data_IF_580836552788
#
_entry.id   IF_580836552788
#
_cell.length_a   1.000
_cell.length_b   1.000
_cell.length_c   1.000
_cell.angle_alpha   90.00
_cell.angle_beta   90.00
_cell.angle_gamma   90.00
#
_symmetry.space_group_name_H-M   'P 1'
#
loop_
_entity.id
_entity.type
_entity.pdbx_description
1 polymer ?
#
# COMPACT_ATOMS: atom_id res chain seq x y z
N UNK A 1 -5.53 -18.80 -29.19
CA UNK A 1 -6.28 -18.85 -28.15
C UNK A 1 -5.61 -19.53 -26.64
N UNK A 2 -4.25 -19.90 -26.28
CA UNK A 2 -4.29 -21.07 -25.30
C UNK A 2 -3.26 -20.35 -24.66
N UNK A 3 -3.04 -18.88 -24.71
CA UNK A 3 -2.21 -18.13 -23.83
C UNK A 3 -3.10 -17.52 -23.07
N UNK A 4 -4.33 -17.25 -22.23
CA UNK A 4 -4.60 -16.42 -21.31
C UNK A 4 -4.84 -17.88 -20.29
N UNK A 5 -4.48 -18.81 -19.60
CA UNK A 5 -4.70 -20.12 -18.67
C UNK A 5 -3.20 -20.35 -17.95
N UNK A 6 -1.95 -19.94 -18.98
CA UNK A 6 -0.98 -20.80 -17.96
C UNK A 6 -0.75 -19.15 -16.78
N UNK A 7 -1.70 -20.18 -15.94
CA UNK A 7 -1.48 -18.98 -14.67
C UNK A 7 -0.21 -19.89 -13.37
N UNK A 8 0.39 -20.99 -14.48
CA UNK A 8 1.59 -21.28 -13.23
C UNK A 8 2.69 -21.98 -14.46
N UNK A 9 3.66 -21.50 -14.81
CA UNK A 9 4.18 -21.87 -15.90
C UNK A 9 5.54 -22.52 -14.77
N UNK A 10 5.51 -24.12 -14.91
CA UNK A 10 6.21 -24.63 -14.44
C UNK A 10 7.72 -25.21 -14.83
N UNK A 11 7.83 -24.80 -15.97
CA UNK A 11 9.01 -25.17 -16.60
C UNK A 11 10.32 -24.52 -16.26
N UNK A 12 10.03 -23.49 -15.58
CA UNK A 12 11.34 -22.70 -14.67
C UNK A 12 12.13 -23.21 -13.94
N UNK A 13 13.44 -23.12 -13.47
CA UNK A 13 14.15 -23.71 -12.73
C UNK A 13 14.04 -22.61 -11.59
N UNK A 14 13.11 -23.16 -10.96
CA UNK A 14 12.95 -21.86 -9.19
C UNK A 14 14.06 -22.49 -8.40
N UNK A 15 14.96 -21.17 -8.04
CA UNK A 15 15.78 -21.13 -7.30
C UNK A 15 15.03 -21.11 -5.37
N UNK A 16 14.44 -22.04 -5.10
CA UNK A 16 13.57 -21.82 -3.79
C UNK A 16 14.37 -20.88 -2.60
N UNK A 17 16.00 -21.26 -2.86
CA UNK A 17 16.72 -20.32 -1.83
C UNK A 17 16.64 -18.94 -2.16
N UNK A 18 16.26 -18.60 -2.68
CA UNK A 18 16.67 -17.11 -3.43
C UNK A 18 14.81 -16.71 -3.37
N UNK A 19 13.89 -17.06 -3.79
CA UNK A 19 12.39 -16.78 -3.74
C UNK A 19 12.05 -16.62 -2.24
N UNK A 20 12.60 -18.08 -1.40
CA UNK A 20 12.22 -17.70 -0.05
C UNK A 20 12.88 -16.26 0.90
N UNK A 21 14.06 -16.34 0.63
CA UNK A 21 14.79 -14.97 0.85
C UNK A 21 13.87 -13.73 0.55
N UNK A 22 13.64 -13.82 -0.80
CA UNK A 22 13.58 -12.61 -1.70
C UNK A 22 11.94 -12.41 -1.15
N UNK A 23 10.98 -13.44 -0.74
CA UNK A 23 9.84 -13.69 0.19
C UNK A 23 9.71 -12.79 1.45
N UNK A 24 11.06 -13.41 2.36
CA UNK A 24 11.20 -12.95 3.61
C UNK A 24 10.99 -11.66 4.10
N UNK A 25 12.33 -11.13 3.14
CA UNK A 25 12.70 -9.57 3.12
C UNK A 25 11.40 -8.36 2.38
N UNK A 26 10.85 -8.76 1.69
CA UNK A 26 9.46 -8.08 1.45
C UNK A 26 8.59 -8.69 2.38
N UNK A 27 8.05 -9.49 3.17
CA UNK A 27 7.41 -9.93 3.75
C UNK A 27 7.63 -8.63 5.16
N UNK A 28 8.91 -8.43 5.24
CA UNK A 28 9.80 -7.50 6.72
C UNK A 28 9.65 -5.99 6.46
N UNK A 29 9.39 -6.10 4.97
CA UNK A 29 9.09 -4.47 4.84
C UNK A 29 7.98 -3.85 4.44
N UNK A 30 6.84 -4.93 3.86
CA UNK A 30 5.34 -4.74 4.49
C UNK A 30 4.77 -4.68 5.65
N UNK A 31 5.26 -5.55 6.37
CA UNK A 31 4.37 -5.43 7.75
C UNK A 31 4.47 -4.00 8.37
N UNK A 32 5.76 -3.03 8.37
CA UNK A 32 5.05 -1.76 8.95
C UNK A 32 5.11 -0.93 7.98
N UNK A 33 4.47 -0.78 6.87
CA UNK A 33 4.41 -0.50 5.77
C UNK A 33 2.36 -0.58 5.47
N UNK A 34 2.20 -1.93 6.21
CA UNK A 34 0.26 -2.03 6.04
C UNK A 34 0.31 -1.60 7.57
N UNK A 35 0.97 -1.46 8.62
CA UNK A 35 0.58 -0.87 9.94
C UNK A 35 0.45 0.48 9.77
N UNK A 36 1.48 1.24 8.99
CA UNK A 36 1.51 2.65 8.86
C UNK A 36 0.30 3.31 7.91
N UNK A 37 0.02 2.75 6.85
CA UNK A 37 -1.44 2.85 6.00
C UNK A 37 -2.89 2.65 6.81
N UNK A 38 -2.45 1.70 7.55
CA UNK A 38 -3.81 1.59 8.49
C UNK A 38 -4.25 2.51 9.77
N UNK A 39 -2.77 2.88 10.31
CA UNK A 39 -3.62 4.17 11.60
C UNK A 39 -3.22 5.45 10.42
N UNK A 40 -3.09 5.09 9.16
CA UNK A 40 -3.21 6.88 8.61
C UNK A 40 -4.68 7.39 8.13
N UNK A 41 -5.24 5.81 7.45
CA UNK A 41 -6.79 5.93 7.37
C UNK A 41 -7.48 6.09 8.36
N UNK A 42 -6.98 5.84 9.60
CA UNK A 42 -7.80 5.58 10.88
C UNK A 42 -8.49 4.20 11.02
N UNK A 43 -7.96 3.30 10.68
CA UNK A 43 -8.12 2.06 10.69
C UNK A 43 -7.30 1.69 12.22
N UNK A 44 -7.72 0.44 13.07
CA UNK A 44 -6.73 -0.57 14.05
C UNK A 44 -6.15 -0.95 12.71
N UNK A 45 -4.83 -1.24 13.69
CA UNK A 45 -3.01 -1.20 12.81
C UNK A 45 -3.14 -2.72 12.48
N UNK A 46 -3.79 -3.55 13.08
CA UNK A 46 -3.99 -4.72 12.43
C UNK A 46 -4.78 -5.28 11.24
N UNK A 47 -5.95 -4.11 11.64
CA UNK A 47 -6.66 -4.46 10.13
C UNK A 47 -5.53 -4.62 9.11
N UNK A 48 -5.10 -3.65 8.73
CA UNK A 48 -3.91 -3.13 7.41
C UNK A 48 -2.85 -4.76 7.35
N UNK A 49 -2.50 -5.19 8.55
CA UNK A 49 -1.86 -6.80 8.76
C UNK A 49 -3.09 -7.83 7.93
N UNK A 50 -4.08 -7.74 8.39
CA UNK A 50 -4.97 -8.84 7.73
C UNK A 50 -5.29 -8.51 6.24
N UNK A 51 -5.32 -7.52 5.75
CA UNK A 51 -6.23 -6.99 4.30
C UNK A 51 -4.54 -6.99 3.41
N UNK A 52 -3.19 -7.04 3.97
CA UNK A 52 -1.98 -6.92 2.78
C UNK A 52 -1.57 -8.64 3.29
N UNK A 53 -1.88 -9.28 4.67
CA UNK A 53 -2.15 -11.02 4.13
C UNK A 53 -2.99 -11.56 3.13
N UNK A 54 -3.76 -11.11 3.13
CA UNK A 54 -5.00 -11.86 2.09
C UNK A 54 -4.63 -10.99 1.00
N UNK A 55 -4.26 -9.58 1.02
CA UNK A 55 -4.35 -9.69 -0.58
C UNK A 55 -2.86 -10.00 -1.35
N UNK A 56 -1.72 -10.32 -0.51
CA UNK A 56 -0.52 -10.66 -0.84
C UNK A 56 -1.10 -12.40 -1.37
N UNK A 57 -1.50 -12.90 -0.23
CA UNK A 57 -1.95 -14.31 -0.44
C UNK A 57 -2.54 -14.68 -1.59
N UNK A 58 -3.73 -13.79 -1.98
CA UNK A 58 -4.57 -13.81 -3.27
C UNK A 58 -4.14 -13.75 -4.52
N UNK A 59 -3.14 -12.67 -3.92
CA UNK A 59 -2.35 -12.11 -5.31
C UNK A 59 -1.16 -13.70 -6.05
N UNK A 60 -0.52 -13.91 -4.99
CA UNK A 60 0.20 -14.77 -5.13
C UNK A 60 0.11 -16.28 -6.13
N UNK A 61 -1.37 -16.61 -5.22
CA UNK A 61 -2.55 -17.50 -6.15
C UNK A 61 -2.57 -17.16 -7.24
N UNK A 62 -3.27 -16.19 -7.92
CA UNK A 62 -4.06 -15.81 -8.77
C UNK A 62 -3.15 -14.77 -9.69
N UNK A 63 -2.20 -14.19 -9.31
CA UNK A 63 -1.36 -13.06 -9.58
C UNK A 63 -0.27 -13.45 -11.01
N UNK A 64 -0.53 -12.75 -11.58
CA UNK A 64 0.02 -13.21 -13.47
C UNK A 64 1.61 -12.74 -13.76
N UNK A 65 2.09 -12.33 -12.65
CA UNK A 65 3.52 -12.14 -13.06
C UNK A 65 4.22 -12.91 -11.51
N UNK A 66 5.37 -13.02 -12.11
CA UNK A 66 6.68 -13.44 -10.99
C UNK A 66 7.29 -12.58 -10.37
N UNK A 67 7.79 -12.55 -9.14
CA UNK A 67 8.46 -11.25 -8.67
C UNK A 67 6.80 -9.69 -8.11
N UNK A 68 6.01 -9.99 -8.54
CA UNK A 68 4.83 -9.14 -8.34
C UNK A 68 4.19 -9.00 -7.00
N UNK A 69 4.09 -7.96 -5.70
CA UNK A 69 3.52 -7.95 -4.62
C UNK A 69 2.66 -7.20 -5.13
N UNK A 70 1.27 -7.41 -3.87
CA UNK A 70 0.20 -6.59 -4.15
C UNK A 70 0.21 -6.45 -2.57
N UNK A 71 0.10 -5.16 -2.67
CA UNK A 71 0.03 -4.52 -0.87
C UNK A 71 -1.03 -3.21 -0.74
N UNK A 72 -1.45 -2.47 0.26
CA UNK A 72 -1.63 -1.27 0.26
C UNK A 72 -1.04 -0.24 -0.39
N UNK A 73 -1.69 0.37 -1.33
CA UNK A 73 -1.31 1.82 -1.98
C UNK A 73 -1.49 2.68 -1.37
N UNK A 74 -0.31 3.56 -0.92
CA UNK A 74 -0.49 5.11 -0.63
C UNK A 74 -1.53 6.27 -1.32
N UNK A 75 -2.02 5.88 -2.62
CA UNK A 75 -2.80 7.12 -3.28
C UNK A 75 -4.92 7.08 -2.87
N UNK A 76 -4.68 5.41 -2.98
CA UNK A 76 -6.30 4.65 -1.87
C UNK A 76 -6.34 5.00 -0.39
N UNK A 77 -4.87 5.21 0.26
CA UNK A 77 -5.05 5.59 1.68
C UNK A 77 -5.75 6.72 1.77
N UNK A 78 -4.76 7.70 0.80
CA UNK A 78 -5.81 9.01 0.65
C UNK A 78 -7.04 9.30 0.70
N UNK A 79 -7.27 8.85 -0.57
CA UNK A 79 -8.69 8.74 -0.78
C UNK A 79 -9.81 7.83 0.59
N UNK A 80 -9.46 6.83 0.83
CA UNK A 80 -10.22 6.30 2.08
C UNK A 80 -10.20 7.37 3.43
N UNK A 81 -8.75 7.64 3.96
CA UNK A 81 -8.93 8.89 5.07
C UNK A 81 -9.92 10.19 4.92
N UNK A 82 -10.43 10.44 3.55
CA UNK A 82 -11.41 11.64 3.52
C UNK A 82 -12.65 11.00 3.10
N UNK A 83 -12.95 9.59 3.01
CA UNK A 83 -14.19 8.87 3.15
C UNK A 83 -14.44 8.47 4.74
N UNK A 84 -13.69 8.30 5.10
CA UNK A 84 -13.33 7.93 6.44
C UNK A 84 -13.91 8.77 7.40
N UNK A 85 -13.35 10.29 7.48
CA UNK A 85 -13.79 11.03 8.18
C UNK A 85 -15.49 12.06 7.83
N UNK A 86 -15.87 11.78 6.51
CA UNK A 86 -16.76 12.15 6.11
C UNK A 86 -18.32 11.28 6.54
N UNK A 87 -18.00 9.97 5.92
CA UNK A 87 -18.91 9.29 5.85
C UNK A 87 -18.85 8.27 7.14
N UNK A 88 -17.69 7.37 7.47
CA UNK A 88 -17.59 6.12 8.48
C UNK A 88 -17.26 5.20 8.05
N UNK A 89 -17.03 4.33 9.11
CA UNK A 89 -16.14 2.79 8.20
C UNK A 89 -17.35 2.00 7.89
N UNK A 90 -18.56 2.11 7.44
CA UNK A 90 -19.35 1.20 6.91
C UNK A 90 -19.11 1.46 5.30
N UNK A 91 -19.11 3.05 5.24
CA UNK A 91 -19.21 3.53 3.95
C UNK A 91 -17.73 3.61 3.35
N UNK A 92 -16.46 3.25 3.76
CA UNK A 92 -15.32 2.87 3.64
C UNK A 92 -15.42 1.22 2.91
N UNK A 93 -16.35 0.57 3.66
CA UNK A 93 -15.79 -1.15 3.25
C UNK A 93 -16.96 -1.10 1.74
N UNK A 94 -18.27 -0.19 1.92
CA UNK A 94 -18.68 -0.08 0.53
C UNK A 94 -17.89 0.69 -0.88
N UNK A 95 -17.47 1.37 -0.21
CA UNK A 95 -16.69 1.87 -1.34
C UNK A 95 -16.01 0.61 -1.91
N UNK A 96 -14.93 0.20 -1.28
CA UNK A 96 -14.15 -0.69 -1.23
C UNK A 96 -14.46 -1.88 -2.59
N UNK A 97 -15.82 -2.81 -2.15
CA UNK A 97 -16.54 -3.80 -2.58
C UNK A 97 -16.69 -3.13 -3.82
N UNK A 98 -17.44 -1.58 -4.02
CA UNK A 98 -17.60 -1.66 -5.38
C UNK A 98 -16.55 -1.12 -6.26
N UNK A 99 -15.16 -0.14 -5.52
CA UNK A 99 -13.88 -0.25 -6.37
C UNK A 99 -13.38 -1.89 -7.08
N UNK A 100 -13.63 -3.13 -5.96
CA UNK A 100 -13.40 -4.37 -6.54
C UNK A 100 -14.17 -4.77 -7.52
N UNK A 101 -15.27 -4.45 -7.76
CA UNK A 101 -16.25 -4.98 -8.84
C UNK A 101 -15.67 -4.08 -10.02
N UNK A 102 -15.49 -2.41 -9.78
CA UNK A 102 -15.32 -2.16 -11.35
C UNK A 102 -13.58 -2.71 -11.62
N UNK A 103 -13.14 -3.14 -10.75
CA UNK A 103 -11.55 -3.38 -10.82
C UNK A 103 -11.93 -4.89 -11.84
N UNK A 104 -12.58 -5.60 -11.45
CA UNK A 104 -12.99 -6.97 -12.12
C UNK A 104 -13.84 -6.81 -13.52
N UNK A 105 -14.41 -5.81 -13.43
CA UNK A 105 -14.92 -5.16 -15.11
C UNK A 105 -13.83 -4.60 -15.90
N UNK A 106 -13.28 -3.49 -15.05
CA UNK A 106 -11.88 -3.15 -15.81
C UNK A 106 -10.88 -4.09 -16.61
N UNK A 107 -10.63 -5.19 -16.06
CA UNK A 107 -10.43 -6.56 -16.11
C UNK A 107 -10.73 -7.25 -17.44
N UNK A 108 -11.91 -7.43 -17.34
CA UNK A 108 -12.88 -8.34 -18.59
C UNK A 108 -12.49 -7.33 -19.50
N UNK A 109 -12.97 -6.37 -19.81
CA UNK A 109 -12.65 -5.31 -20.66
C UNK A 109 -11.44 -5.35 -21.35
N UNK A 110 -10.23 -5.53 -20.63
CA UNK A 110 -9.18 -5.36 -20.60
C UNK A 110 -8.33 -3.79 -21.17
N UNK A 111 -9.43 -2.88 -19.94
CA UNK A 111 -9.56 -1.34 -19.84
C UNK A 111 -7.79 -1.15 -19.52
N UNK A 112 -6.82 -1.81 -19.29
CA UNK A 112 -5.74 -1.87 -18.31
C UNK A 112 -4.89 -1.40 -19.85
N UNK A 113 -5.17 -1.92 -21.10
CA UNK A 113 -4.45 -1.13 -22.51
C UNK A 113 -3.93 0.31 -22.32
N UNK A 114 -5.07 1.10 -22.37
CA UNK A 114 -5.14 2.31 -22.03
C UNK A 114 -4.23 2.94 -21.04
N UNK A 115 -3.84 2.37 -20.09
CA UNK A 115 -2.43 3.26 -19.36
C UNK A 115 -1.05 3.35 -20.63
N UNK A 116 -1.06 2.88 -21.35
CA UNK A 116 -0.17 3.29 -22.43
C UNK A 116 -0.27 4.32 -23.05
N UNK A 117 -1.43 5.14 -22.94
CA UNK A 117 -2.01 6.25 -23.12
C UNK A 117 -1.63 7.39 -22.14
N UNK A 118 -1.09 7.61 -20.94
CA UNK A 118 -0.50 8.22 -20.63
C UNK A 118 0.88 8.89 -20.70
N UNK A 119 0.99 9.63 -20.93
CA UNK A 119 1.98 10.03 -20.73
C UNK A 119 2.97 10.55 -19.55
N UNK A 120 4.47 9.75 -19.68
CA UNK A 120 5.10 9.76 -18.74
C UNK A 120 5.41 11.11 -17.82
N UNK A 121 5.42 12.05 -18.47
CA UNK A 121 5.35 13.45 -16.91
C UNK A 121 4.22 13.22 -16.33
N UNK A 122 2.74 12.98 -16.99
CA UNK A 122 1.79 12.49 -15.96
C UNK A 122 1.79 11.50 -14.77
N UNK A 123 3.03 10.82 -15.42
CA UNK A 123 3.29 9.49 -14.19
C UNK A 123 3.92 9.74 -13.09
N UNK A 124 5.28 10.81 -14.01
CA UNK A 124 6.10 11.40 -12.82
C UNK A 124 5.13 12.09 -11.56
N UNK A 125 4.30 13.38 -12.29
CA UNK A 125 3.71 14.23 -11.59
C UNK A 125 3.08 13.53 -10.76
N UNK A 126 2.37 12.40 -11.01
CA UNK A 126 1.34 11.69 -10.25
C UNK A 126 2.28 10.97 -8.66
N UNK A 127 3.38 10.39 -9.45
CA UNK A 127 4.05 9.58 -8.28
C UNK A 127 4.55 10.80 -7.31
N UNK A 128 5.46 11.89 -7.88
CA UNK A 128 5.77 12.84 -7.08
C UNK A 128 5.00 13.58 -6.12
N UNK A 129 3.79 14.04 -6.45
CA UNK A 129 3.03 14.44 -5.58
C UNK A 129 2.27 13.49 -4.48
N UNK A 130 1.91 11.81 -5.07
CA UNK A 130 1.75 11.24 -3.80
C UNK A 130 3.46 10.98 -2.47
N UNK A 131 4.20 11.19 -3.15
CA UNK A 131 5.89 11.20 -2.63
C UNK A 131 5.61 12.33 -1.63
N UNK A 132 5.23 13.35 -1.66
CA UNK A 132 4.93 14.87 -0.82
C UNK A 132 3.77 14.40 -0.03
N UNK A 133 2.62 13.92 -0.35
CA UNK A 133 1.65 13.80 0.43
C UNK A 133 1.70 12.73 1.57
N UNK A 134 2.35 11.69 1.09
CA UNK A 134 2.74 10.93 2.02
C UNK A 134 3.88 11.23 2.99
N UNK A 135 4.34 11.56 2.70
CA UNK A 135 5.69 12.69 3.52
C UNK A 135 5.24 13.52 4.49
N UNK A 136 4.25 14.64 4.07
CA UNK A 136 3.61 15.06 5.28
C UNK A 136 2.78 14.58 6.00
N UNK A 137 2.14 13.01 5.69
CA UNK A 137 1.41 12.49 6.48
C UNK A 137 2.02 11.95 7.27
N UNK A 138 3.09 11.76 7.10
CA UNK A 138 4.13 11.15 7.71
C UNK A 138 4.91 11.99 9.41
N UNK A 139 4.79 13.03 8.45
CA UNK A 139 5.48 13.93 9.84
C UNK A 139 4.10 14.58 10.98
N UNK A 140 2.92 14.31 10.19
CA UNK A 140 1.77 14.43 11.01
C UNK A 140 2.05 13.25 12.69
N UNK A 141 2.58 12.25 12.27
CA UNK A 141 2.83 11.35 13.45
C UNK A 141 3.54 11.56 14.79
N UNK A 142 4.49 12.57 14.03
CA UNK A 142 5.69 13.14 15.40
C UNK A 142 4.91 14.50 15.75
N UNK A 143 3.69 14.56 15.81
CA UNK A 143 3.15 15.51 16.50
C UNK A 143 2.53 14.71 17.91
N UNK A 144 3.02 15.38 19.07
CA UNK A 144 2.40 15.27 20.25
C UNK A 144 1.44 16.16 20.87
N UNK A 145 0.78 16.05 21.79
CA UNK A 145 0.06 16.66 22.29
C UNK A 145 -0.03 16.53 23.82
N UNK A 146 0.42 17.96 24.00
CA UNK A 146 1.24 18.39 25.74
C UNK A 146 0.42 19.47 25.57
N UNK A 147 -0.19 19.61 26.81
CA UNK A 147 -0.85 20.34 27.65
C UNK A 147 -2.49 21.02 26.76
N UNK A 148 -3.03 19.72 25.98
CA UNK A 148 -3.81 19.70 24.64
C UNK A 148 -3.54 20.58 23.43
N UNK A 149 -2.24 21.25 23.16
CA UNK A 149 -1.93 21.78 22.32
C UNK A 149 -1.18 21.06 21.84
N UNK A 150 -1.03 20.56 19.85
CA UNK A 150 -0.07 19.89 19.10
C UNK A 150 0.96 21.22 19.25
N UNK A 151 2.32 19.95 19.96
CA UNK A 151 3.65 20.44 19.87
C UNK A 151 4.12 19.67 18.50
N UNK A 152 5.28 20.15 17.84
CA UNK A 152 6.03 19.49 17.36
C UNK A 152 7.30 19.69 18.42
N UNK A 153 7.91 18.48 17.57
CA UNK A 153 9.40 17.51 18.02
C UNK A 153 9.48 18.07 19.72
N UNK A 154 8.74 17.84 20.16
CA UNK A 154 8.63 17.88 21.64
C UNK A 154 8.82 16.06 22.63
N UNK A 155 9.35 15.85 23.23
CA UNK A 155 9.13 14.96 24.13
C UNK A 155 10.27 13.54 23.32
N UNK A 156 8.94 12.62 23.89
CA UNK A 156 9.58 11.00 23.35
C UNK A 156 9.38 11.20 21.68
N UNK A 157 8.81 11.75 21.30
CA UNK A 157 8.79 11.88 19.97
C UNK A 157 9.85 12.36 18.95
N UNK A 158 10.64 13.52 19.25
CA UNK A 158 11.74 13.99 19.42
C UNK A 158 12.75 13.00 19.21
N UNK A 159 13.28 12.37 20.20
CA UNK A 159 13.91 11.10 20.12
C UNK A 159 13.89 10.11 19.27
N UNK A 160 12.31 10.02 19.33
CA UNK A 160 12.55 8.77 18.17
C UNK A 160 12.68 9.10 16.57
N UNK A 161 11.73 10.38 16.20
CA UNK A 161 12.67 11.08 15.10
C UNK A 161 14.24 10.70 15.08
N UNK A 162 15.12 11.68 16.11
CA UNK A 162 15.91 11.70 16.23
C UNK A 162 17.51 10.08 16.04
N UNK A 163 16.34 9.09 16.36
CA UNK A 163 16.67 7.50 16.54
C UNK A 163 16.46 7.20 15.04
N UNK A 164 15.63 7.40 14.40
CA UNK A 164 14.82 7.03 12.94
C UNK A 164 16.14 7.43 11.91
N UNK A 165 16.16 8.95 11.69
CA UNK A 165 17.31 9.74 10.88
C UNK A 165 18.49 8.99 11.58
N UNK A 166 19.49 8.70 12.42
CA UNK A 166 20.66 8.03 12.89
C UNK A 166 20.67 6.55 12.19
N UNK A 167 19.66 5.99 12.02
CA UNK A 167 19.42 4.27 11.91
C UNK A 167 19.48 4.72 9.97
N UNK A 168 19.62 5.25 9.46
CA UNK A 168 19.06 5.95 7.93
C UNK A 168 20.63 6.71 7.74
N UNK A 169 21.73 7.01 8.33
CA UNK A 169 22.90 7.68 7.77
C UNK A 169 23.96 6.74 8.26
#
# INVERSE_FOLDING_TARGET
MKQYFNLFDFSQKVNYKTEILAGLTVAMTMIPESLSFAILAGFPPLTGLYAAFIAGLITAIFGGRPGLISGGAGATVIVLIALMKSHGLDFVFAAVALAGILQILVGVFKLGKFIRLVPHPVMFGFVNGLAIIIFMSQLEQFKTIVNGESTWLSGDAFYIMLGLVALTV
#
